data_IF_923003818481
#
_entry.id   IF_923003818481
#
_cell.length_a   1.000
_cell.length_b   1.000
_cell.length_c   1.000
_cell.angle_alpha   90.00
_cell.angle_beta   90.00
_cell.angle_gamma   90.00
#
_symmetry.space_group_name_H-M   'P 1'
#
loop_
_entity.id
_entity.type
_entity.pdbx_description
1 polymer ?
#
# COMPACT_ATOMS: atom_id res chain seq x y z
N UNK A 1 6.99 -9.67 11.53
CA UNK A 1 7.57 -8.31 10.45
C UNK A 1 7.86 -6.85 11.21
N UNK A 2 9.31 -7.18 11.79
CA UNK A 2 9.30 -5.67 12.04
C UNK A 2 10.68 -4.91 11.36
N UNK A 3 11.85 -5.78 10.77
CA UNK A 3 12.90 -5.71 10.18
C UNK A 3 12.59 -4.83 8.86
N UNK A 4 11.92 -4.75 8.22
CA UNK A 4 11.42 -3.53 6.92
C UNK A 4 10.85 -2.20 7.96
N UNK A 5 9.92 -2.37 8.39
CA UNK A 5 9.87 -0.84 9.34
C UNK A 5 10.76 -0.42 9.88
N UNK A 6 11.63 -1.29 11.13
CA UNK A 6 12.51 -0.58 11.80
C UNK A 6 13.75 -0.16 10.65
N UNK A 7 14.04 -0.68 9.50
CA UNK A 7 14.95 -0.11 8.99
C UNK A 7 14.54 1.30 8.31
N UNK A 8 13.28 1.40 7.60
CA UNK A 8 11.97 2.03 6.83
C UNK A 8 12.65 3.49 8.09
N UNK A 9 12.31 3.14 9.12
CA UNK A 9 12.29 4.15 10.17
C UNK A 9 14.09 4.97 10.30
N UNK A 10 14.67 3.89 10.08
CA UNK A 10 16.32 4.50 9.86
C UNK A 10 16.47 5.22 9.00
N UNK A 11 15.65 5.17 8.23
CA UNK A 11 16.19 6.10 6.43
C UNK A 11 15.16 7.08 6.32
N UNK A 12 14.16 7.06 7.45
CA UNK A 12 13.15 8.58 7.37
C UNK A 12 12.40 8.56 6.25
N UNK A 13 11.81 7.61 6.08
CA UNK A 13 10.49 7.64 5.22
C UNK A 13 9.17 7.89 5.40
N UNK A 14 8.29 8.60 5.20
CA UNK A 14 7.16 8.91 5.50
C UNK A 14 6.18 7.38 5.72
N UNK A 15 6.49 6.35 4.63
CA UNK A 15 5.76 5.48 5.21
C UNK A 15 5.99 4.10 4.45
N UNK A 16 5.78 2.83 4.59
CA UNK A 16 6.19 1.28 4.13
C UNK A 16 4.53 1.29 3.24
N UNK A 17 4.79 0.99 2.06
CA UNK A 17 3.64 0.41 1.37
C UNK A 17 4.56 -1.20 0.82
N UNK A 18 3.12 -1.55 -0.30
CA UNK A 18 3.07 -2.56 -0.55
C UNK A 18 1.66 -2.77 -1.93
N UNK A 19 1.73 -3.71 -2.91
CA UNK A 19 0.91 -3.87 -3.37
C UNK A 19 0.70 -5.59 -3.22
N UNK A 20 -0.95 -5.57 -3.11
CA UNK A 20 -1.43 -6.96 -2.66
C UNK A 20 -2.70 -6.92 -3.81
N UNK A 21 -2.98 -8.50 -4.14
CA UNK A 21 -4.31 -9.07 -4.88
C UNK A 21 -5.20 -8.70 -4.27
N UNK A 22 -6.51 -8.13 -4.74
CA UNK A 22 -7.79 -8.13 -3.72
C UNK A 22 -8.43 -9.20 -3.99
N UNK A 23 -8.03 -10.31 -4.51
CA UNK A 23 -8.52 -11.44 -4.24
C UNK A 23 -8.03 -12.12 -2.66
N UNK A 24 -6.57 -11.88 -2.25
CA UNK A 24 -5.78 -12.31 -1.70
C UNK A 24 -6.40 -11.92 -0.10
N UNK A 25 -7.68 -12.26 0.13
CA UNK A 25 -7.90 -11.65 1.69
C UNK A 25 -7.48 -12.08 2.83
N UNK A 26 -6.47 -13.31 2.93
CA UNK A 26 -5.43 -13.48 4.13
C UNK A 26 -4.71 -12.39 3.68
N UNK A 27 -3.96 -12.33 3.16
CA UNK A 27 -2.91 -11.30 2.87
C UNK A 27 -3.28 -10.07 3.40
N UNK A 28 -5.24 -9.51 2.88
CA UNK A 28 -5.33 -8.14 3.08
C UNK A 28 -5.34 -8.42 4.73
N UNK A 29 -5.93 -8.97 5.35
CA UNK A 29 -6.02 -9.35 6.97
C UNK A 29 -5.28 -9.35 7.35
N UNK A 30 -4.46 -10.02 7.29
CA UNK A 30 -2.82 -9.84 7.68
C UNK A 30 -2.12 -8.51 7.97
N UNK A 31 -2.50 -7.87 6.76
CA UNK A 31 -1.88 -6.63 6.61
C UNK A 31 -3.04 -5.03 7.56
N UNK A 32 -4.04 -5.39 7.76
CA UNK A 32 -4.57 -4.72 7.97
C UNK A 32 -4.63 -5.09 10.02
N UNK A 33 -4.04 -6.09 10.29
CA UNK A 33 -3.96 -6.81 11.60
C UNK A 33 -2.48 -6.15 11.78
N UNK A 34 -1.50 -5.41 10.83
CA UNK A 34 -0.36 -5.31 11.22
C UNK A 34 -0.39 -2.86 10.90
N UNK A 35 -2.02 -2.92 11.21
CA UNK A 35 -2.04 -1.14 10.86
C UNK A 35 -2.01 -0.57 9.54
N UNK A 36 -1.58 -1.37 8.59
CA UNK A 36 -1.57 -0.69 7.04
C UNK A 36 -3.10 -0.62 6.72
N UNK A 37 -3.52 0.23 6.04
CA UNK A 37 -4.39 0.90 5.74
C UNK A 37 -4.69 0.52 3.84
N UNK A 38 -5.53 0.53 3.36
CA UNK A 38 -5.76 0.85 2.00
C UNK A 38 -6.07 2.15 1.62
N UNK A 39 -4.58 2.46 0.63
CA UNK A 39 -4.52 4.08 0.27
C UNK A 39 -5.55 4.11 -0.81
N UNK A 40 -5.33 3.14 -2.14
CA UNK A 40 -6.34 3.16 -3.37
C UNK A 40 -6.19 1.72 -3.50
N UNK A 41 -7.39 1.72 -4.76
CA UNK A 41 -7.13 0.31 -5.70
C UNK A 41 -6.84 0.95 -7.00
N UNK A 42 -5.87 -0.27 -7.66
CA UNK A 42 -4.96 0.38 -8.71
C UNK A 42 -5.63 -1.21 -9.44
N UNK A 43 -6.40 -0.69 -10.64
CA UNK A 43 -7.06 -1.07 -11.80
C UNK A 43 -5.83 -2.31 -12.60
N UNK A 44 -6.01 -3.29 -12.73
CA UNK A 44 -5.12 -4.24 -13.42
C UNK A 44 -3.73 -4.39 -13.21
N UNK A 45 -3.61 -3.96 -11.78
CA UNK A 45 -2.37 -4.20 -11.68
C UNK A 45 -1.43 -5.26 -11.79
N UNK A 46 -1.76 -6.62 -11.14
CA UNK A 46 -1.20 -7.56 -11.97
C UNK A 46 -2.13 -8.26 -12.88
N UNK A 47 -0.78 -8.34 -13.98
CA UNK A 47 -1.33 -8.83 -15.47
C UNK A 47 -0.92 -10.47 -15.67
N UNK A 48 -1.20 -11.17 -16.58
CA UNK A 48 -0.66 -12.64 -16.72
C UNK A 48 -2.00 -13.29 -17.08
N UNK A 49 -2.13 -14.44 -16.60
CA UNK A 49 -2.94 -15.73 -17.39
C UNK A 49 -5.02 -14.88 -16.28
N UNK A 50 -4.71 -14.57 -15.37
CA UNK A 50 -5.90 -13.38 -14.67
C UNK A 50 -4.96 -12.31 -14.06
N UNK A 51 -5.81 -11.48 -15.05
CA UNK A 51 -5.67 -9.91 -15.12
C UNK A 51 -6.66 -9.16 -13.35
N UNK A 52 -5.81 -8.83 -12.85
CA UNK A 52 -6.34 -8.64 -11.20
C UNK A 52 -6.00 -7.26 -10.68
N UNK A 53 -6.70 -6.71 -10.10
CA UNK A 53 -6.57 -5.66 -9.30
C UNK A 53 -5.67 -5.88 -8.05
N UNK A 54 -5.52 -4.90 -7.59
CA UNK A 54 -4.18 -4.38 -6.87
C UNK A 54 -4.56 -3.67 -5.78
N UNK A 55 -5.20 -3.86 -4.24
CA UNK A 55 -4.68 -2.68 -3.28
C UNK A 55 -3.21 -1.95 -2.78
N UNK A 56 -3.24 -0.72 -2.77
CA UNK A 56 -2.16 -0.92 -2.53
C UNK A 56 -2.20 -0.13 -0.81
N UNK A 57 -1.50 -1.17 -0.05
CA UNK A 57 -1.52 -0.69 1.12
C UNK A 57 -0.83 -0.07 1.77
N UNK A 58 -0.89 1.16 2.57
CA UNK A 58 0.13 1.84 3.79
C UNK A 58 0.10 1.86 4.98
N UNK A 59 1.17 1.93 5.52
CA UNK A 59 1.54 1.90 6.72
C UNK A 59 2.52 3.34 6.99
N UNK A 60 2.01 4.22 7.86
CA UNK A 60 2.73 5.70 8.02
C UNK A 60 3.78 5.29 9.66
N UNK A 61 4.67 5.96 8.93
CA UNK A 61 5.99 5.66 9.96
C UNK A 61 6.55 7.02 11.23
N UNK A 62 7.15 7.07 12.02
CA UNK A 62 7.20 8.77 12.44
C UNK A 62 7.08 9.80 11.99
N UNK A 63 8.15 9.65 10.62
CA UNK A 63 7.96 11.00 10.13
C UNK A 63 7.26 11.47 9.24
N UNK A 64 5.86 10.92 8.86
CA UNK A 64 4.54 11.20 8.62
C UNK A 64 3.50 11.32 9.67
N UNK A 65 3.92 12.41 10.43
CA UNK A 65 3.09 13.17 11.62
C UNK A 65 1.68 13.22 11.39
N UNK A 66 1.60 13.89 10.30
CA UNK A 66 0.03 14.52 10.49
C UNK A 66 -0.64 13.00 9.49
N UNK A 67 -0.19 12.31 9.27
CA UNK A 67 -0.78 10.87 8.59
C UNK A 67 -1.22 10.86 7.31
N UNK A 68 -0.81 12.16 6.50
CA UNK A 68 -1.06 12.72 5.27
C UNK A 68 -0.92 11.44 4.40
N UNK A 69 0.07 10.71 4.21
CA UNK A 69 0.13 8.94 3.54
C UNK A 69 -1.14 8.16 3.35
N UNK A 70 -1.60 8.12 4.36
CA UNK A 70 -2.78 7.42 4.60
C UNK A 70 -3.65 7.54 4.56
N UNK A 71 -4.17 8.97 3.64
CA UNK A 71 -5.66 9.63 3.12
C UNK A 71 -6.24 8.69 2.21
N UNK A 72 -6.78 8.64 2.13
CA UNK A 72 -6.99 7.41 1.06
C UNK A 72 -7.98 8.15 -0.22
N UNK A 73 -7.04 8.25 -1.56
CA UNK A 73 -7.76 8.75 -2.91
C UNK A 73 -8.99 8.14 -3.27
N UNK A 74 -10.58 9.20 -3.92
CA UNK A 74 -11.41 8.87 -3.55
C UNK A 74 -11.56 7.69 -5.19
N UNK A 75 -10.77 7.90 -6.13
CA UNK A 75 -10.70 7.00 -7.18
C UNK A 75 -9.69 6.15 -7.67
N UNK A 76 -10.36 4.72 -7.81
CA UNK A 76 -9.12 4.13 -8.54
C UNK A 76 -8.20 4.73 -9.52
N UNK A 77 -7.25 3.86 -9.51
CA UNK A 77 -6.32 4.40 -10.81
C UNK A 77 -5.52 3.04 -11.58
N UNK A 78 -4.75 3.33 -12.40
CA UNK A 78 -4.06 2.78 -13.46
C UNK A 78 -2.78 2.23 -13.15
N UNK A 79 -2.17 1.25 -13.18
CA UNK A 79 -0.56 1.63 -13.19
C UNK A 79 0.24 2.19 -13.67
N UNK A 80 0.28 3.18 -15.09
CA UNK A 80 0.61 3.99 -15.68
C UNK A 80 0.67 5.48 -14.85
N UNK A 81 -0.61 5.53 -13.97
CA UNK A 81 -0.96 6.84 -13.00
C UNK A 81 0.07 6.55 -11.61
N UNK A 82 0.89 5.50 -11.33
CA UNK A 82 1.62 5.50 -10.63
C UNK A 82 3.19 6.08 -10.45
N UNK A 83 3.36 6.61 -11.70
CA UNK A 83 4.64 6.94 -11.94
C UNK A 83 4.87 8.37 -11.31
N UNK A 84 4.05 9.15 -11.46
CA UNK A 84 3.51 10.57 -11.29
C UNK A 84 3.78 11.27 -9.23
N UNK A 85 3.76 9.79 -8.97
CA UNK A 85 3.18 10.22 -7.01
C UNK A 85 4.54 10.35 -6.30
#
# INVERSE_FOLDING_TARGET
MTLLEQVSEKKDTYFVDLFVRVSNKRAVDMYHKLNYVVYRRIIGYYSGERDEDAFDMRKALPKDVEKKSLIPIPHPVRPEDLADD
#
